data_IF_437681280919
#
_entry.id   IF_437681280919
#
_cell.length_a   1.000
_cell.length_b   1.000
_cell.length_c   1.000
_cell.angle_alpha   90.00
_cell.angle_beta   90.00
_cell.angle_gamma   90.00
#
_symmetry.space_group_name_H-M   'P 1'
#
loop_
_entity.id
_entity.type
_entity.pdbx_description
1 polymer ?
#
# COMPACT_ATOMS: atom_id res chain seq x y z
N UNK A 1 53.95 5.10 51.72
CA UNK A 1 52.60 4.58 52.77
C UNK A 1 51.66 5.83 51.91
N UNK A 2 50.76 5.29 50.40
CA UNK A 2 49.54 6.13 50.45
C UNK A 2 48.68 4.81 49.75
N UNK A 3 47.70 4.35 50.38
CA UNK A 3 46.47 3.41 49.86
C UNK A 3 45.97 4.06 49.66
N UNK A 4 44.84 4.03 48.47
CA UNK A 4 43.56 4.30 47.97
C UNK A 4 43.22 3.16 46.89
N UNK A 5 42.26 2.32 47.35
CA UNK A 5 41.44 1.66 46.14
C UNK A 5 40.14 2.04 45.88
N UNK A 6 39.59 2.40 44.39
CA UNK A 6 38.08 2.63 44.30
C UNK A 6 38.05 3.09 43.06
N UNK A 7 37.22 3.01 42.05
CA UNK A 7 36.37 1.65 41.83
C UNK A 7 35.92 1.52 40.46
N UNK A 8 35.55 0.51 40.09
CA UNK A 8 34.80 0.35 38.99
C UNK A 8 34.10 1.13 38.06
N UNK A 9 35.06 1.50 36.89
CA UNK A 9 34.16 2.15 35.84
C UNK A 9 34.52 1.38 34.81
N UNK A 10 33.55 -0.09 34.55
CA UNK A 10 33.75 -0.58 33.08
C UNK A 10 32.78 0.71 32.22
N UNK A 11 33.24 1.23 31.61
CA UNK A 11 32.47 1.75 30.71
C UNK A 11 32.37 1.02 29.37
N UNK A 12 31.32 0.66 29.67
CA UNK A 12 30.44 -0.46 28.78
C UNK A 12 29.86 0.78 27.55
N UNK A 13 30.59 0.41 26.52
CA UNK A 13 30.10 1.22 25.43
C UNK A 13 28.47 0.30 25.30
N UNK A 14 27.99 0.55 25.43
CA UNK A 14 26.56 0.07 25.31
C UNK A 14 26.62 0.86 23.33
N UNK A 15 26.97 0.04 22.88
CA UNK A 15 26.73 0.25 21.05
C UNK A 15 24.99 0.31 21.06
N UNK A 16 24.72 1.60 20.88
CA UNK A 16 23.56 2.17 20.11
C UNK A 16 22.94 1.65 19.12
N UNK A 17 22.43 0.28 18.72
CA UNK A 17 22.33 -0.22 17.79
C UNK A 17 21.11 0.88 17.27
N UNK A 18 20.88 1.76 16.75
CA UNK A 18 20.53 2.48 16.03
C UNK A 18 19.59 1.03 14.99
N UNK A 19 18.51 -0.17 14.91
CA UNK A 19 18.20 -0.57 14.48
C UNK A 19 17.46 0.07 13.58
N UNK A 20 17.49 0.37 12.45
CA UNK A 20 16.30 1.00 11.41
C UNK A 20 15.13 0.01 11.55
N UNK A 21 13.91 0.26 11.82
CA UNK A 21 12.75 0.17 11.54
C UNK A 21 12.77 -0.48 9.69
N UNK A 22 12.29 -1.44 9.47
CA UNK A 22 12.23 -1.68 8.36
C UNK A 22 10.97 -0.95 7.95
N UNK A 23 10.20 -0.08 6.84
CA UNK A 23 9.62 0.77 6.43
C UNK A 23 8.70 -0.18 5.31
N UNK A 24 7.52 -0.70 5.88
CA UNK A 24 6.70 -1.61 5.39
C UNK A 24 5.64 -1.30 4.81
N UNK A 25 5.66 0.63 4.88
CA UNK A 25 5.16 1.19 3.98
C UNK A 25 4.96 0.66 2.48
N UNK A 26 3.35 0.39 1.98
CA UNK A 26 3.22 0.04 0.74
C UNK A 26 3.82 1.96 0.19
N UNK A 27 4.41 1.38 -1.23
CA UNK A 27 4.69 2.56 -1.99
C UNK A 27 3.59 2.54 -3.19
N UNK A 28 2.85 3.58 -3.99
CA UNK A 28 2.19 3.64 -5.19
C UNK A 28 2.95 5.00 -5.61
N UNK A 29 3.12 4.55 -7.06
CA UNK A 29 4.19 5.63 -7.97
C UNK A 29 3.48 5.19 -9.23
N UNK A 30 4.08 6.23 -10.15
CA UNK A 30 3.94 6.51 -11.57
C UNK A 30 2.10 6.07 -11.62
N UNK A 31 1.39 6.82 -11.25
CA UNK A 31 -0.04 6.87 -11.46
C UNK A 31 -0.49 7.70 -12.25
N UNK A 32 -0.59 6.90 -13.44
CA UNK A 32 -1.68 7.53 -15.00
C UNK A 32 -3.12 7.13 -15.11
N UNK A 33 -3.84 8.22 -15.21
CA UNK A 33 -5.01 7.59 -15.93
C UNK A 33 -6.00 8.35 -17.32
N UNK A 34 -6.89 7.83 -17.68
CA UNK A 34 -7.22 8.34 -19.31
C UNK A 34 -8.52 7.79 -18.96
N UNK A 35 -9.48 8.40 -19.83
CA UNK A 35 -10.70 8.46 -20.11
C UNK A 35 -10.92 7.55 -21.14
N UNK A 36 -11.14 6.23 -21.62
CA UNK A 36 -11.37 5.09 -22.47
C UNK A 36 -12.67 5.83 -23.32
N UNK A 37 -12.09 6.53 -24.37
CA UNK A 37 -12.62 7.39 -25.31
C UNK A 37 -14.11 6.54 -25.88
N UNK A 38 -15.33 7.57 -25.70
CA UNK A 38 -16.31 7.32 -26.14
C UNK A 38 -17.21 6.17 -24.93
N UNK A 39 -16.64 5.85 -23.98
CA UNK A 39 -17.19 5.39 -22.64
C UNK A 39 -16.93 6.16 -21.56
N UNK A 40 -17.66 5.49 -20.43
CA UNK A 40 -17.64 5.83 -18.98
C UNK A 40 -16.53 5.50 -18.55
N UNK A 41 -15.87 4.61 -19.14
CA UNK A 41 -14.81 3.72 -18.09
C UNK A 41 -13.26 4.76 -18.35
N UNK A 42 -12.80 4.61 -17.27
CA UNK A 42 -10.90 4.97 -17.06
C UNK A 42 -9.87 3.78 -16.39
N UNK A 43 -9.05 3.95 -17.42
CA UNK A 43 -8.14 2.98 -16.82
C UNK A 43 -7.03 3.85 -16.42
N UNK A 44 -6.44 3.65 -15.19
CA UNK A 44 -5.23 3.46 -14.37
C UNK A 44 -4.41 2.67 -14.05
N UNK A 45 -3.09 2.93 -14.26
CA UNK A 45 -1.76 2.23 -14.16
C UNK A 45 -0.80 2.70 -12.74
N UNK A 46 -0.23 1.96 -12.36
CA UNK A 46 0.52 2.31 -11.39
C UNK A 46 1.50 1.62 -11.15
N UNK A 47 2.71 1.66 -10.15
CA UNK A 47 3.34 0.32 -9.63
C UNK A 47 3.18 0.83 -8.29
N UNK A 48 2.97 -0.87 -7.61
CA UNK A 48 3.30 -1.00 -6.71
C UNK A 48 4.28 -1.68 -6.23
N UNK A 49 5.32 -1.15 -4.64
CA UNK A 49 6.35 -1.51 -4.40
C UNK A 49 6.12 -1.94 -3.12
N UNK A 50 6.62 -3.01 -2.43
CA UNK A 50 6.49 -3.19 -1.50
C UNK A 50 7.21 -4.01 -0.74
N UNK A 51 8.36 -3.88 0.66
CA UNK A 51 9.82 -4.00 0.90
C UNK A 51 9.57 -5.66 0.95
N UNK A 52 8.87 -6.26 1.44
CA UNK A 52 8.78 -7.64 2.15
C UNK A 52 7.76 -8.67 0.85
N UNK A 53 7.22 -7.55 0.20
CA UNK A 53 6.49 -8.86 -1.61
C UNK A 53 5.22 -8.67 -1.22
N UNK A 54 4.59 -8.61 0.38
CA UNK A 54 2.99 -8.45 0.56
C UNK A 54 2.01 -8.00 0.23
N UNK A 55 1.23 -8.79 0.20
CA UNK A 55 -0.03 -8.12 -1.25
C UNK A 55 -0.63 -7.26 -0.11
N UNK A 56 -1.32 -6.18 -1.09
CA UNK A 56 -1.73 -5.11 -0.67
C UNK A 56 -3.22 -5.12 -1.05
N UNK A 57 -4.43 -4.26 0.06
CA UNK A 57 -5.62 -3.59 -0.87
C UNK A 57 -5.62 -2.44 -1.49
N UNK A 58 -6.08 -2.53 -2.79
CA UNK A 58 -5.84 -1.32 -3.38
C UNK A 58 -7.09 -0.24 -3.64
N UNK A 59 -7.28 0.64 -2.94
CA UNK A 59 -8.81 1.22 -3.38
C UNK A 59 -8.15 2.62 -4.02
N UNK A 60 -8.75 3.17 -5.03
CA UNK A 60 -8.86 3.86 -5.87
C UNK A 60 -9.76 5.64 -5.70
N UNK A 61 -9.33 6.36 -5.13
CA UNK A 61 -9.96 7.52 -5.21
C UNK A 61 -9.99 8.69 -6.15
N UNK A 62 -10.93 9.31 -6.00
CA UNK A 62 -11.41 10.41 -6.80
C UNK A 62 -11.85 11.59 -6.70
N UNK A 63 -10.87 12.93 -7.33
CA UNK A 63 -10.96 14.31 -7.41
C UNK A 63 -12.12 15.21 -8.08
N UNK A 64 -12.90 16.20 -7.40
CA UNK A 64 -13.45 16.57 -8.85
C UNK A 64 -12.93 18.18 -8.98
N UNK A 65 -11.91 18.46 -7.76
CA UNK A 65 -11.11 19.92 -7.64
C UNK A 65 -9.94 19.81 -8.02
N UNK A 66 -9.38 19.42 -8.87
CA UNK A 66 -7.79 19.60 -8.97
C UNK A 66 -7.31 18.70 -8.01
N UNK A 67 -7.36 17.99 -6.86
CA UNK A 67 -6.68 17.33 -6.12
C UNK A 67 -6.74 17.64 -4.70
N UNK A 68 -7.35 19.16 -4.59
CA UNK A 68 -7.83 19.74 -3.13
C UNK A 68 -8.17 18.59 -2.21
N UNK A 69 -9.31 17.87 -2.80
CA UNK A 69 -10.34 17.02 -2.06
C UNK A 69 -10.28 15.37 -2.96
N UNK A 70 -10.65 14.58 -2.21
CA UNK A 70 -10.67 13.01 -3.01
C UNK A 70 -11.88 12.66 -2.40
N UNK A 71 -13.56 13.11 -2.43
CA UNK A 71 -14.70 12.76 -2.25
C UNK A 71 -15.00 11.37 -2.41
N UNK A 72 -14.51 10.97 -3.41
CA UNK A 72 -15.25 9.52 -4.15
C UNK A 72 -14.10 8.50 -4.15
N UNK A 73 -15.05 6.85 -3.84
CA UNK A 73 -14.05 6.16 -3.78
C UNK A 73 -14.98 5.15 -5.35
N UNK A 74 -13.79 4.97 -5.78
CA UNK A 74 -14.33 3.96 -7.37
C UNK A 74 -14.67 2.64 -6.64
N UNK A 75 -16.31 2.14 -6.96
CA UNK A 75 -16.27 1.18 -6.25
C UNK A 75 -17.17 -0.40 -7.44
N UNK A 76 -17.01 -0.18 -9.03
CA UNK A 76 -16.82 -0.43 -10.10
C UNK A 76 -15.78 -0.52 -10.53
N UNK A 77 -15.00 -1.06 -9.84
CA UNK A 77 -13.29 -1.81 -10.24
C UNK A 77 -13.34 -2.91 -10.55
N UNK A 78 -12.17 -3.14 -11.40
CA UNK A 78 -11.75 -4.33 -11.76
C UNK A 78 -10.09 -4.66 -11.94
N UNK A 79 -9.85 -5.52 -12.27
CA UNK A 79 -8.46 -5.92 -12.82
C UNK A 79 -7.50 -5.53 -11.31
N UNK A 80 -6.35 -4.97 -10.73
CA UNK A 80 -5.60 -4.16 -9.64
C UNK A 80 -6.05 -3.69 -8.40
N UNK A 81 -7.09 -4.11 -8.17
CA UNK A 81 -8.35 -3.43 -7.52
C UNK A 81 -8.31 -4.02 -6.25
N UNK A 82 -9.17 -3.80 -4.96
CA UNK A 82 -9.73 -4.69 -3.92
C UNK A 82 -8.13 -5.29 -3.24
N UNK A 83 -8.81 -6.59 -2.46
CA UNK A 83 -7.62 -7.30 -1.74
C UNK A 83 -6.46 -7.74 -2.14
N UNK A 84 -5.61 -8.33 -2.02
CA UNK A 84 -4.53 -9.43 -2.64
C UNK A 84 -3.80 -8.74 -3.69
N UNK A 85 -3.60 -7.52 -4.07
CA UNK A 85 -2.77 -7.11 -4.95
C UNK A 85 -1.44 -7.14 -4.82
N UNK A 86 -0.56 -8.42 -5.56
CA UNK A 86 0.46 -8.23 -5.18
C UNK A 86 1.57 -7.07 -5.93
N UNK A 87 2.28 -6.89 -5.38
CA UNK A 87 3.55 -5.90 -5.52
C UNK A 87 3.98 -5.94 -7.27
N UNK A 88 4.24 -4.70 -7.84
CA UNK A 88 4.39 -5.14 -9.31
C UNK A 88 3.85 -3.77 -10.11
N UNK A 89 4.74 -3.60 -11.34
CA UNK A 89 4.77 -2.58 -12.26
C UNK A 89 4.09 -2.32 -13.44
N UNK A 90 3.41 -1.36 -13.78
CA UNK A 90 2.67 -1.22 -14.85
C UNK A 90 0.77 -2.11 -14.31
N UNK A 91 1.03 -1.85 -13.16
CA UNK A 91 -0.73 -2.68 -12.37
C UNK A 91 -1.97 -1.64 -13.12
N UNK A 92 -2.89 -2.44 -13.47
CA UNK A 92 -4.18 -1.92 -14.22
C UNK A 92 -5.49 -2.12 -13.70
N UNK A 93 -5.90 -0.71 -13.10
CA UNK A 93 -6.95 -0.82 -12.79
C UNK A 93 -8.35 -0.20 -13.71
N UNK A 94 -9.58 -0.94 -14.27
CA UNK A 94 -10.61 -0.61 -14.67
C UNK A 94 -11.68 0.01 -14.10
N UNK A 95 -11.89 1.23 -14.19
CA UNK A 95 -13.14 2.08 -13.31
C UNK A 95 -14.30 2.28 -13.94
N UNK A 96 -15.45 1.94 -14.12
CA UNK A 96 -16.41 1.82 -14.28
C UNK A 96 -17.27 3.44 -13.62
N UNK A 97 -17.09 4.10 -14.35
CA UNK A 97 -17.50 5.62 -13.78
C UNK A 97 -19.43 6.21 -13.68
N UNK A 98 -19.64 4.90 -14.48
CA UNK A 98 -21.38 5.75 -14.52
C UNK A 98 -22.08 5.13 -13.17
N UNK A 99 -21.13 4.07 -12.58
CA UNK A 99 -21.94 3.76 -11.19
C UNK A 99 -21.66 5.12 -9.82
N UNK A 100 -20.66 5.13 -9.68
CA UNK A 100 -19.91 6.48 -8.91
C UNK A 100 -20.27 7.65 -9.39
N UNK A 101 -19.82 7.94 -10.65
CA UNK A 101 -20.09 9.32 -10.53
C UNK A 101 -20.68 9.65 -12.44
N UNK A 102 -22.48 9.37 -12.29
CA UNK A 102 -23.06 9.09 -13.29
C UNK A 102 -23.62 10.51 -13.73
N UNK A 103 -23.49 10.97 -15.14
CA UNK A 103 -24.13 12.78 -15.85
C UNK A 103 -23.12 13.03 -15.00
N UNK A 104 -22.22 13.22 -14.58
CA UNK A 104 -21.31 14.49 -14.19
C UNK A 104 -20.10 14.92 -14.80
N UNK A 105 -19.69 15.67 -15.04
CA UNK A 105 -18.60 15.78 -15.27
C UNK A 105 -16.98 16.73 -14.68
N UNK A 106 -15.96 17.04 -15.38
CA UNK A 106 -14.91 17.82 -14.70
C UNK A 106 -13.57 17.56 -15.79
N UNK A 107 -13.11 18.77 -15.95
CA UNK A 107 -12.19 18.61 -16.49
C UNK A 107 -10.70 18.84 -15.62
N UNK A 108 -11.02 18.87 -14.53
CA UNK A 108 -9.70 18.93 -13.06
C UNK A 108 -9.37 17.54 -12.90
N UNK A 109 -10.11 16.30 -12.64
CA UNK A 109 -9.87 15.27 -12.74
C UNK A 109 -8.99 14.83 -11.88
N UNK A 110 -8.80 14.70 -10.52
CA UNK A 110 -7.45 13.72 -10.12
C UNK A 110 -7.70 12.02 -9.90
N UNK A 111 -6.83 11.21 -10.12
CA UNK A 111 -7.16 9.92 -9.55
C UNK A 111 -5.83 10.12 -8.58
N UNK A 112 -6.24 9.01 -7.36
CA UNK A 112 -4.99 8.79 -6.06
C UNK A 112 -5.30 7.47 -5.92
N UNK A 113 -4.76 6.71 -6.03
CA UNK A 113 -4.05 5.06 -5.62
C UNK A 113 -3.69 5.27 -4.46
N UNK A 114 -4.32 4.26 -3.47
CA UNK A 114 -4.19 4.27 -2.31
C UNK A 114 -4.30 2.47 -1.86
N UNK A 115 -2.75 2.28 -1.03
CA UNK A 115 -2.35 0.55 -1.17
C UNK A 115 -2.42 0.69 0.66
N UNK A 116 -3.01 -0.12 1.12
CA UNK A 116 -3.41 -0.66 2.46
C UNK A 116 -3.00 -2.27 2.79
N UNK A 117 -1.89 -1.80 3.53
CA UNK A 117 -1.42 -3.33 3.94
C UNK A 117 -2.37 -4.03 4.79
N UNK A 118 -2.36 -5.56 4.24
CA UNK A 118 -3.18 -6.82 4.91
C UNK A 118 -2.28 -7.33 5.80
N UNK A 119 -2.88 -6.97 7.27
CA UNK A 119 -2.26 -7.31 8.66
C UNK A 119 -2.35 -8.53 8.03
N UNK A 120 -1.10 -9.24 9.14
CA UNK A 120 -1.12 -10.94 8.81
C UNK A 120 -2.09 -11.79 9.70
N UNK A 121 -2.67 -11.48 10.59
CA UNK A 121 -3.55 -11.35 11.05
C UNK A 121 -4.72 -11.43 10.69
N UNK A 122 -5.07 -10.76 9.54
CA UNK A 122 -6.84 -10.36 8.79
C UNK A 122 -6.97 -11.98 8.08
N UNK A 123 -8.04 -11.92 9.15
CA UNK A 123 -9.08 -13.10 8.60
C UNK A 123 -10.03 -11.85 7.73
N UNK A 124 -10.30 -12.22 6.29
CA UNK A 124 -11.74 -11.91 5.83
C UNK A 124 -12.79 -12.49 6.20
N UNK A 125 -13.53 -11.48 6.50
CA UNK A 125 -15.32 -12.02 6.82
C UNK A 125 -16.23 -12.93 6.28
N UNK A 126 -16.04 -13.02 4.68
CA UNK A 126 -15.78 -13.93 3.67
C UNK A 126 -15.61 -15.24 3.89
N UNK A 127 -13.94 -15.56 5.23
CA UNK A 127 -13.60 -17.15 5.12
C UNK A 127 -12.49 -17.42 4.26
N UNK A 128 -12.17 -16.87 2.89
CA UNK A 128 -11.20 -16.67 2.10
C UNK A 128 -9.72 -16.59 2.78
N UNK A 129 -9.10 -17.47 3.30
CA UNK A 129 -7.76 -17.47 3.87
C UNK A 129 -7.02 -17.11 2.82
N UNK A 130 -6.08 -16.18 3.02
CA UNK A 130 -5.08 -16.03 1.70
C UNK A 130 -4.03 -17.08 2.22
N UNK A 131 -3.68 -17.95 2.24
CA UNK A 131 -2.63 -19.27 2.92
C UNK A 131 -1.74 -18.95 2.25
N UNK A 132 -1.42 -17.82 2.68
CA UNK A 132 0.57 -17.53 1.81
C UNK A 132 1.69 -17.36 3.24
N UNK A 133 1.59 -18.42 3.88
CA UNK A 133 2.69 -18.87 5.27
C UNK A 133 3.31 -19.74 4.71
N UNK A 134 4.53 -19.70 3.96
CA UNK A 134 4.93 -21.10 3.88
C UNK A 134 6.18 -21.74 5.38
N UNK A 135 5.14 -22.66 5.55
CA UNK A 135 5.84 -23.53 6.81
C UNK A 135 7.14 -24.49 6.55
N UNK A 136 8.43 -23.63 5.77
CA UNK A 136 9.52 -23.96 5.79
C UNK A 136 10.77 -23.65 7.41
N UNK A 137 11.12 -25.11 7.29
CA UNK A 137 11.93 -25.27 8.01
C UNK A 137 12.28 -25.45 9.78
N UNK A 138 12.26 -26.22 9.98
CA UNK A 138 12.49 -26.54 11.78
C UNK A 138 13.31 -28.14 11.80
N UNK A 139 14.38 -28.29 10.93
CA UNK A 139 15.48 -30.02 11.13
C UNK A 139 16.54 -28.93 11.80
N UNK A 140 17.56 -29.54 12.84
CA UNK A 140 17.86 -30.71 12.84
C UNK A 140 17.35 -32.09 13.15
#
# INVERSE_FOLDING_TARGET
MKKIVLSFLVLQLFAIHLRAQDDLTPVVENVTAAQVANTKNMEIFFDLKVKDGQPCTITVKWSVDNGSTYPLTATAVTGAAGPGIQPGEGLKVTWDMSVDWDNQFTQTGRIRVIASRIPPDYSNPDGNTNTGGTSGTGNP
#
